data_IF_825312476907
#
_entry.id   IF_825312476907
#
_cell.length_a   1.000
_cell.length_b   1.000
_cell.length_c   1.000
_cell.angle_alpha   90.00
_cell.angle_beta   90.00
_cell.angle_gamma   90.00
#
_symmetry.space_group_name_H-M   'P 1'
#
loop_
_entity.id
_entity.type
_entity.pdbx_description
1 polymer ?
#
# COMPACT_ATOMS: atom_id res chain seq x y z
N UNK A 1 4.06 14.11 -25.87
CA UNK A 1 4.79 14.54 -24.72
C UNK A 1 2.80 14.10 -23.50
N UNK A 2 2.10 14.16 -23.89
CA UNK A 2 0.74 14.16 -22.67
C UNK A 2 0.50 12.74 -22.26
N UNK A 3 0.93 11.61 -23.01
CA UNK A 3 0.84 10.21 -22.42
C UNK A 3 1.80 10.02 -21.49
N UNK A 4 2.97 11.03 -21.74
CA UNK A 4 4.36 9.98 -20.68
C UNK A 4 4.04 10.76 -19.62
N UNK A 5 3.76 11.58 -19.65
CA UNK A 5 3.78 12.64 -18.38
C UNK A 5 2.78 12.04 -17.31
N UNK A 6 1.57 11.28 -18.03
CA UNK A 6 0.21 10.84 -17.04
C UNK A 6 0.72 9.48 -16.47
N UNK A 7 1.73 8.87 -17.35
CA UNK A 7 2.24 7.23 -16.76
C UNK A 7 3.41 7.92 -15.94
N UNK A 8 4.04 8.81 -15.88
CA UNK A 8 5.28 9.42 -15.14
C UNK A 8 4.61 9.73 -13.53
N UNK A 9 3.24 10.35 -13.88
CA UNK A 9 2.55 10.85 -12.63
C UNK A 9 2.17 9.96 -11.96
N UNK A 10 1.25 8.75 -12.40
CA UNK A 10 0.65 7.45 -11.93
C UNK A 10 1.77 6.78 -10.81
N UNK A 11 2.82 6.14 -11.68
CA UNK A 11 4.16 5.58 -11.31
C UNK A 11 4.44 6.25 -9.81
N UNK A 12 5.15 7.45 -10.12
CA UNK A 12 4.78 8.60 -8.97
C UNK A 12 3.93 8.53 -7.87
N UNK A 13 2.54 8.59 -8.24
CA UNK A 13 1.74 8.57 -6.99
C UNK A 13 1.52 6.87 -6.31
N UNK A 14 1.80 6.09 -7.28
CA UNK A 14 2.18 4.44 -6.54
C UNK A 14 3.13 4.57 -5.85
N UNK A 15 4.38 5.25 -6.21
CA UNK A 15 5.80 5.55 -5.58
C UNK A 15 5.10 5.99 -4.26
N UNK A 16 5.29 7.39 -4.22
CA UNK A 16 4.47 8.31 -3.14
C UNK A 16 3.83 7.24 -1.92
N UNK A 17 2.59 6.73 -2.45
CA UNK A 17 1.99 6.40 -1.37
C UNK A 17 2.76 4.97 -0.83
N UNK A 18 2.97 4.11 -1.42
CA UNK A 18 4.27 3.29 -1.02
C UNK A 18 5.07 3.81 0.03
N UNK A 19 5.78 5.00 -0.67
CA UNK A 19 6.92 5.33 0.61
C UNK A 19 6.26 6.28 2.07
N UNK A 20 5.17 6.63 2.14
CA UNK A 20 4.50 7.58 2.78
C UNK A 20 3.89 6.54 3.62
N UNK A 21 3.93 5.40 3.60
CA UNK A 21 2.98 3.94 4.14
C UNK A 21 4.37 3.08 5.06
N UNK A 22 5.43 2.97 4.73
CA UNK A 22 5.98 2.58 5.01
C UNK A 22 7.08 3.26 5.77
N UNK A 23 6.99 4.70 5.54
CA UNK A 23 7.40 5.58 6.40
C UNK A 23 6.82 5.71 7.90
N UNK A 24 5.67 5.61 7.46
CA UNK A 24 4.72 5.69 8.63
C UNK A 24 4.71 4.50 9.67
N UNK A 25 4.95 3.65 8.95
CA UNK A 25 5.11 1.74 9.48
C UNK A 25 6.82 2.06 10.41
N UNK A 26 7.42 2.64 9.75
CA UNK A 26 8.63 2.90 10.44
C UNK A 26 8.99 4.16 11.30
N UNK A 27 8.48 5.25 11.34
CA UNK A 27 8.05 6.25 12.51
C UNK A 27 7.46 5.85 13.64
N UNK A 28 6.65 4.70 13.49
CA UNK A 28 5.45 4.49 14.60
C UNK A 28 5.27 3.48 14.86
N UNK A 29 6.38 2.38 15.05
CA UNK A 29 6.40 1.25 15.29
C UNK A 29 5.16 0.40 16.37
N UNK A 30 5.55 1.15 17.65
CA UNK A 30 4.20 0.31 18.60
C UNK A 30 2.74 0.69 17.81
N UNK A 31 2.50 1.92 17.47
CA UNK A 31 1.59 2.36 17.05
C UNK A 31 0.92 1.38 15.80
N UNK A 32 1.84 1.48 14.91
CA UNK A 32 1.30 0.33 13.42
C UNK A 32 1.16 -1.30 14.02
N UNK A 33 2.07 -1.74 15.31
CA UNK A 33 1.70 -2.74 15.81
C UNK A 33 0.28 -2.74 16.34
N UNK A 34 -0.17 -2.19 17.24
CA UNK A 34 -1.45 -1.71 17.94
C UNK A 34 -3.11 -1.90 16.56
N UNK A 35 -2.32 -1.21 15.02
CA UNK A 35 -3.27 -1.06 14.31
C UNK A 35 -3.57 -2.44 13.89
N UNK A 36 -2.44 -3.37 13.53
CA UNK A 36 -2.63 -4.16 12.46
C UNK A 36 -2.24 -5.89 12.85
N UNK A 37 -1.08 -5.58 14.07
CA UNK A 37 -0.78 -6.95 14.64
C UNK A 37 -1.56 -7.50 16.01
N UNK A 38 -1.88 -6.72 17.06
CA UNK A 38 -3.15 -6.67 18.03
C UNK A 38 -4.27 -7.19 17.22
N UNK A 39 -4.81 -8.38 17.51
CA UNK A 39 -6.02 -9.10 17.21
C UNK A 39 -7.58 -7.78 17.76
N UNK A 40 -7.62 -7.01 16.82
CA UNK A 40 -8.46 -5.92 16.58
C UNK A 40 -9.61 -6.97 15.82
N UNK A 41 -10.78 -6.78 16.21
CA UNK A 41 -11.91 -7.85 15.82
C UNK A 41 -12.79 -6.53 14.76
N UNK A 42 -11.79 -5.93 14.12
CA UNK A 42 -12.54 -5.10 12.84
C UNK A 42 -12.69 -6.00 11.73
N UNK A 43 -13.96 -5.97 10.95
CA UNK A 43 -14.40 -6.90 9.77
C UNK A 43 -13.66 -5.93 8.85
N UNK A 44 -13.27 -6.49 7.89
CA UNK A 44 -12.90 -6.17 6.21
C UNK A 44 -13.85 -6.14 5.29
N UNK A 45 -14.30 -5.43 4.72
CA UNK A 45 -15.02 -4.77 4.15
C UNK A 45 -16.58 -5.03 3.89
N UNK A 46 -16.87 -4.61 5.62
CA UNK A 46 -18.41 -4.47 6.04
C UNK A 46 -18.53 -3.21 6.22
N UNK A 47 -20.12 -4.00 6.07
CA UNK A 47 -21.06 -2.46 7.26
C UNK A 47 -20.69 -1.96 8.81
N UNK A 48 -20.22 -3.17 9.09
CA UNK A 48 -19.54 -2.35 10.66
C UNK A 48 -17.87 -2.50 10.75
N UNK A 49 -17.22 -2.28 9.51
CA UNK A 49 -15.77 -1.43 9.16
C UNK A 49 -16.15 0.13 9.61
N UNK A 50 -15.04 0.73 10.90
CA UNK A 50 -14.88 2.06 11.05
C UNK A 50 -14.86 3.26 9.53
N UNK A 51 -15.91 4.40 9.35
CA UNK A 51 -16.02 4.92 8.42
C UNK A 51 -14.50 5.43 8.23
N UNK A 52 -13.39 6.10 8.61
CA UNK A 52 -12.29 5.90 8.85
C UNK A 52 -11.22 4.70 8.17
N UNK A 53 -11.76 3.82 8.36
CA UNK A 53 -10.98 2.79 7.65
C UNK A 53 -11.20 2.24 6.01
N UNK A 54 -12.65 2.15 6.20
CA UNK A 54 -12.98 2.53 4.94
C UNK A 54 -12.70 4.18 4.36
N UNK A 55 -12.68 4.97 4.77
CA UNK A 55 -12.15 6.34 3.68
C UNK A 55 -10.69 5.67 3.16
N UNK A 56 -9.97 5.31 4.38
CA UNK A 56 -8.32 5.18 4.06
C UNK A 56 -8.29 4.21 3.11
N UNK A 57 -8.83 2.94 2.80
CA UNK A 57 -9.08 2.51 1.89
C UNK A 57 -9.33 3.06 0.43
N UNK A 58 -10.58 3.71 0.68
CA UNK A 58 -11.00 4.08 -0.96
C UNK A 58 -9.95 4.87 -1.32
N UNK A 59 -8.56 5.79 -0.80
CA UNK A 59 -8.01 5.95 -1.29
C UNK A 59 -6.90 5.47 -1.96
N UNK A 60 -6.87 3.67 -1.85
CA UNK A 60 -5.99 3.03 -2.78
C UNK A 60 -6.76 2.41 -4.00
N UNK A 61 -8.14 2.44 -3.60
CA UNK A 61 -9.03 2.45 -5.19
C UNK A 61 -8.56 3.39 -5.99
N UNK A 62 -8.39 4.53 -5.40
CA UNK A 62 -8.19 5.94 -6.53
C UNK A 62 -6.42 5.95 -7.23
N UNK A 63 -5.73 4.43 -6.65
CA UNK A 63 -4.59 4.47 -7.27
C UNK A 63 -4.67 3.84 -8.42
N UNK A 64 -5.85 2.81 -8.10
CA UNK A 64 -6.00 1.74 -9.71
C UNK A 64 -6.89 2.13 -10.77
N UNK A 65 -7.38 2.89 -10.89
CA UNK A 65 -8.33 3.51 -11.60
C UNK A 65 -8.13 3.16 -13.04
N UNK A 66 -9.46 2.40 -13.81
CA UNK A 66 -9.69 1.72 -15.07
C UNK A 66 -9.28 -0.13 -14.94
N UNK A 67 -9.29 -0.24 -13.76
CA UNK A 67 -9.13 -1.91 -13.52
C UNK A 67 -10.77 -2.49 -13.33
N UNK A 68 -11.14 -1.82 -13.45
CA UNK A 68 -12.93 -1.89 -13.13
C UNK A 68 -13.50 -3.70 -12.87
N UNK A 69 -12.61 -4.26 -13.05
CA UNK A 69 -13.37 -5.90 -12.41
C UNK A 69 -12.24 -6.45 -11.33
N UNK A 70 -10.81 -5.52 -11.35
CA UNK A 70 -10.07 -6.37 -10.41
C UNK A 70 -9.34 -5.17 -9.56
N UNK A 71 -9.82 -3.94 -9.54
CA UNK A 71 -9.20 -2.94 -8.91
C UNK A 71 -9.09 -2.66 -7.42
N UNK A 72 -10.39 -3.72 -6.75
CA UNK A 72 -10.58 -3.98 -5.12
C UNK A 72 -9.16 -5.05 -4.92
N UNK A 73 -9.24 -5.76 -5.70
CA UNK A 73 -8.02 -6.91 -5.43
C UNK A 73 -6.77 -6.81 -6.06
N UNK A 74 -6.37 -5.81 -6.46
CA UNK A 74 -5.43 -5.38 -6.88
C UNK A 74 -4.59 -4.23 -5.38
N UNK A 75 -5.90 -3.19 -5.20
CA UNK A 75 -5.61 -2.46 -3.96
C UNK A 75 -5.38 -3.46 -2.91
N UNK A 76 -6.07 -4.43 -2.60
CA UNK A 76 -6.03 -4.97 -1.73
C UNK A 76 -4.63 -5.78 -2.00
N UNK A 77 -3.78 -6.72 -2.46
CA UNK A 77 -2.83 -7.31 -3.18
C UNK A 77 -1.75 -5.97 -2.88
N UNK A 78 -1.88 -4.84 -3.13
CA UNK A 78 -0.84 -3.55 -2.94
C UNK A 78 -0.70 -3.59 -1.34
N UNK A 79 -2.06 -3.03 -0.97
CA UNK A 79 -2.59 -2.90 0.71
C UNK A 79 -1.26 -4.41 1.61
N UNK A 80 -1.90 -5.43 0.98
CA UNK A 80 -0.88 -6.72 1.31
C UNK A 80 0.26 -6.75 2.21
N UNK A 81 1.16 -6.04 0.20
CA UNK A 81 2.39 -6.34 -0.09
C UNK A 81 3.23 -5.10 0.40
N UNK A 82 2.25 -4.00 0.81
CA UNK A 82 2.95 -3.23 1.75
C UNK A 82 3.07 -3.34 3.41
N UNK A 83 1.86 -4.25 3.76
CA UNK A 83 1.84 -4.72 5.22
C UNK A 83 3.09 -5.39 5.86
N UNK A 84 2.91 -6.25 4.42
CA UNK A 84 4.03 -7.43 4.45
C UNK A 84 5.55 -6.96 4.66
N UNK A 85 5.86 -5.79 3.49
CA UNK A 85 7.04 -5.17 3.90
C UNK A 85 7.31 -4.70 5.48
N UNK A 86 6.31 -3.84 5.96
CA UNK A 86 6.46 -3.36 6.83
C UNK A 86 6.73 -4.21 7.98
N UNK A 87 5.65 -5.42 7.96
CA UNK A 87 5.72 -6.46 9.27
C UNK A 87 7.43 -6.75 9.32
N UNK A 88 7.81 -7.31 7.95
CA UNK A 88 8.93 -7.95 8.15
C UNK A 88 10.12 -7.35 8.09
N UNK A 89 9.87 -6.07 8.04
CA UNK A 89 10.89 -5.16 8.07
C UNK A 89 11.31 -4.82 9.39
N UNK A 90 10.24 -4.58 10.26
CA UNK A 90 10.19 -4.55 11.89
C UNK A 90 10.59 -5.86 12.53
N UNK A 91 10.08 -6.62 12.41
CA UNK A 91 10.32 -8.20 12.74
C UNK A 91 11.94 -8.56 12.25
N UNK A 92 13.05 -7.75 11.70
CA UNK A 92 14.04 -8.11 10.98
C UNK A 92 14.04 -9.14 10.19
N UNK A 93 13.24 -10.21 9.91
CA UNK A 93 13.04 -10.69 8.75
C UNK A 93 13.30 -10.59 7.10
N UNK A 94 13.31 -9.10 7.24
CA UNK A 94 14.39 -8.65 5.83
C UNK A 94 15.45 -8.35 5.61
N UNK A 95 16.51 -8.33 4.90
CA UNK A 95 17.81 -7.65 4.79
C UNK A 95 17.76 -6.29 4.63
N UNK A 96 17.94 -5.32 5.74
CA UNK A 96 17.67 -3.81 5.45
C UNK A 96 18.86 -3.11 3.44
N UNK A 97 19.56 -3.86 3.22
CA UNK A 97 20.22 -3.45 1.85
C UNK A 97 19.69 -3.35 1.33
N UNK A 98 18.61 -4.29 1.29
CA UNK A 98 17.22 -4.26 -0.49
C UNK A 98 16.42 -3.35 0.08
N UNK A 99 16.06 -2.59 1.06
CA UNK A 99 14.73 -2.19 0.77
C UNK A 99 14.44 -1.06 -0.11
N UNK A 100 15.30 -0.22 -0.78
CA UNK A 100 14.98 0.43 -1.81
C UNK A 100 14.61 0.09 -2.75
N UNK A 101 15.19 -1.47 -3.08
CA UNK A 101 15.36 -2.32 -4.78
C UNK A 101 13.63 -3.11 -4.94
N UNK A 102 13.25 -3.49 -2.93
CA UNK A 102 11.97 -4.21 -3.17
C UNK A 102 10.60 -2.97 -3.40
N UNK A 103 11.18 -2.04 -2.28
CA UNK A 103 9.90 -0.81 -3.37
C UNK A 103 9.77 -0.32 -4.43
N UNK A 104 10.88 -0.57 -5.40
CA UNK A 104 10.94 0.15 -6.04
C UNK A 104 10.28 -1.39 -6.88
N UNK A 105 10.61 -2.12 -7.07
CA UNK A 105 10.42 -3.57 -7.73
C UNK A 105 8.40 -3.88 -7.54
N UNK A 106 8.29 -3.33 -5.96
CA UNK A 106 6.97 -3.10 -5.99
C UNK A 106 5.87 -1.98 -6.89
N UNK A 107 6.65 -0.68 -6.95
CA UNK A 107 6.05 0.35 -7.48
C UNK A 107 5.61 -0.23 -8.88
N UNK A 108 6.91 -1.19 -9.64
CA UNK A 108 7.04 -1.47 -10.81
C UNK A 108 6.23 -2.61 -11.41
N UNK A 109 5.34 -3.64 -10.25
CA UNK A 109 4.41 -4.83 -10.36
C UNK A 109 3.07 -4.26 -10.73
N UNK A 110 2.86 -2.94 -9.97
CA UNK A 110 1.56 -2.46 -9.37
C UNK A 110 1.53 -1.14 -10.26
N UNK A 111 2.17 -0.80 -11.38
CA UNK A 111 2.21 0.37 -12.47
C UNK A 111 2.32 -0.66 -13.90
N UNK A 112 0.63 -0.55 -14.35
CA UNK A 112 0.12 -1.23 -15.27
C UNK A 112 0.87 -0.43 -16.93
N UNK A 113 0.77 -0.64 -17.71
CA UNK A 113 0.71 -0.04 -18.72
C UNK A 113 -0.90 -0.48 -19.17
N UNK A 114 -1.54 0.79 -19.90
CA UNK A 114 -2.37 1.03 -20.85
C UNK A 114 -1.85 0.63 -22.21
#
# INVERSE_FOLDING_TARGET
MEKARKRVKRGGTVESVAAAYLEFAASSPALYEVMFSLSLSVPFDDAATPPELRFAFSQLLELFPGQSSKSEVISELFWASLHGIAELTRTKRFPRSRQKERVRALVELFTFPR
#
